data_IF_435344815360
#
_entry.id   IF_435344815360
#
_cell.length_a   1.000
_cell.length_b   1.000
_cell.length_c   1.000
_cell.angle_alpha   90.00
_cell.angle_beta   90.00
_cell.angle_gamma   90.00
#
_symmetry.space_group_name_H-M   'P 1'
#
loop_
_entity.id
_entity.type
_entity.pdbx_description
1 polymer ?
#
# COMPACT_ATOMS: atom_id res chain seq x y z
N UNK A 1 9.90 4.44 25.58
CA UNK A 1 10.55 2.91 25.77
C UNK A 1 11.56 3.59 24.44
N UNK A 2 12.44 4.38 24.62
CA UNK A 2 13.60 4.37 23.94
C UNK A 2 14.58 3.26 23.55
N UNK A 3 14.73 3.03 22.28
CA UNK A 3 15.39 2.03 21.87
C UNK A 3 17.04 2.67 21.17
N UNK A 4 18.03 2.23 22.17
CA UNK A 4 19.59 3.02 21.62
C UNK A 4 19.73 2.00 20.82
N UNK A 5 20.48 2.40 19.59
CA UNK A 5 21.11 1.71 18.63
C UNK A 5 22.19 0.62 19.00
N UNK A 6 22.67 0.75 20.20
CA UNK A 6 24.14 0.24 21.23
C UNK A 6 23.41 -1.32 21.30
N UNK A 7 22.59 -1.92 21.20
CA UNK A 7 22.00 -3.35 21.09
C UNK A 7 22.20 -4.33 19.61
N UNK A 8 22.84 -3.96 18.44
CA UNK A 8 22.82 -4.58 17.41
C UNK A 8 24.43 -5.66 17.88
N UNK A 9 24.23 -6.63 18.32
CA UNK A 9 25.47 -7.79 17.37
C UNK A 9 24.95 -8.87 16.74
N UNK A 10 25.95 -8.62 15.64
CA UNK A 10 25.49 -9.75 14.53
C UNK A 10 25.81 -11.08 15.14
N UNK A 11 25.22 -11.67 14.25
CA UNK A 11 25.20 -13.39 14.94
C UNK A 11 24.25 -13.65 16.02
N UNK A 12 23.25 -13.24 16.44
CA UNK A 12 22.45 -13.62 17.35
C UNK A 12 21.41 -14.37 16.91
N UNK A 13 21.41 -15.50 17.70
CA UNK A 13 20.70 -16.84 17.44
C UNK A 13 19.25 -16.94 17.78
N UNK A 14 18.31 -17.07 17.74
CA UNK A 14 17.22 -17.82 18.64
C UNK A 14 17.02 -18.80 18.91
N UNK A 15 17.31 -20.10 19.65
CA UNK A 15 16.99 -21.15 19.50
C UNK A 15 16.01 -21.83 20.20
N UNK A 16 15.29 -22.55 19.19
CA UNK A 16 14.16 -23.12 19.85
C UNK A 16 14.09 -25.06 19.59
N UNK A 17 13.64 -25.36 21.31
CA UNK A 17 13.39 -26.69 21.00
C UNK A 17 11.91 -27.43 20.91
N UNK A 18 11.58 -28.02 19.99
CA UNK A 18 9.93 -28.58 19.82
C UNK A 18 10.02 -29.63 21.18
N UNK A 19 9.04 -29.77 21.44
CA UNK A 19 8.26 -30.87 21.88
C UNK A 19 9.01 -32.51 21.71
N UNK A 20 9.23 -32.65 20.50
CA UNK A 20 9.55 -33.49 19.91
C UNK A 20 11.01 -34.02 19.36
N UNK A 21 11.83 -32.74 20.36
CA UNK A 21 13.63 -32.54 20.21
C UNK A 21 14.03 -31.81 19.10
N UNK A 22 13.43 -31.51 18.22
CA UNK A 22 13.67 -30.75 16.96
C UNK A 22 14.40 -29.48 17.57
N UNK A 23 15.79 -29.08 17.01
CA UNK A 23 16.38 -27.99 17.64
C UNK A 23 16.37 -26.76 16.35
N UNK A 24 16.00 -25.80 16.23
CA UNK A 24 15.58 -25.01 15.19
C UNK A 24 16.38 -23.84 15.78
N UNK A 25 17.52 -22.34 14.55
CA UNK A 25 18.05 -22.22 14.85
C UNK A 25 17.85 -20.65 13.91
N UNK A 26 17.57 -19.53 14.50
CA UNK A 26 16.95 -18.53 14.15
C UNK A 26 17.67 -17.65 13.60
N UNK A 27 18.51 -16.82 12.96
CA UNK A 27 19.35 -15.33 12.92
C UNK A 27 18.64 -14.66 13.21
N UNK A 28 18.61 -13.65 13.96
CA UNK A 28 17.96 -12.29 14.49
C UNK A 28 18.71 -11.05 13.90
N UNK A 29 17.78 -10.60 12.69
CA UNK A 29 17.26 -9.83 11.41
C UNK A 29 17.29 -8.76 11.73
N UNK A 30 17.79 -7.75 11.07
CA UNK A 30 16.86 -6.08 11.29
C UNK A 30 16.06 -5.70 10.18
N UNK A 31 15.59 -6.21 9.12
CA UNK A 31 14.69 -6.53 8.23
C UNK A 31 14.62 -7.76 7.67
N UNK A 32 13.55 -7.99 7.97
CA UNK A 32 12.66 -9.98 7.14
C UNK A 32 11.79 -9.51 6.19
N UNK A 33 11.19 -9.96 4.77
CA UNK A 33 10.46 -10.20 4.17
C UNK A 33 10.28 -11.49 4.41
N UNK A 34 8.37 -11.99 4.91
CA UNK A 34 7.86 -12.80 5.09
C UNK A 34 6.37 -13.06 4.30
N UNK A 35 6.41 -13.64 3.46
CA UNK A 35 5.01 -13.43 2.27
C UNK A 35 5.02 -12.24 1.38
N UNK A 36 6.05 -11.77 1.26
CA UNK A 36 6.10 -10.56 0.20
C UNK A 36 5.81 -9.27 1.49
N UNK A 37 5.75 -9.62 3.04
CA UNK A 37 5.85 -8.49 3.67
C UNK A 37 6.98 -8.04 4.66
N UNK A 38 6.93 -6.72 4.94
CA UNK A 38 8.62 -6.56 5.39
C UNK A 38 8.17 -6.34 6.58
N UNK A 39 9.22 -7.14 7.79
CA UNK A 39 8.94 -6.46 9.11
C UNK A 39 10.32 -6.03 9.19
N UNK A 40 10.38 -4.97 10.32
CA UNK A 40 11.25 -4.72 10.66
C UNK A 40 12.04 -4.80 12.20
N UNK A 41 12.82 -5.31 12.72
CA UNK A 41 12.92 -4.86 14.35
C UNK A 41 12.19 -3.03 14.95
N UNK A 42 12.94 -2.20 13.56
CA UNK A 42 12.45 -0.84 14.18
C UNK A 42 10.82 -0.72 14.08
N UNK A 43 10.06 0.06 15.56
CA UNK A 43 8.90 0.02 14.74
C UNK A 43 7.91 0.95 14.17
N UNK A 44 8.89 1.02 12.67
CA UNK A 44 8.60 1.48 11.32
C UNK A 44 7.42 0.54 10.86
N UNK A 45 6.57 1.29 10.79
CA UNK A 45 5.40 0.55 9.66
C UNK A 45 5.50 1.01 8.18
N UNK A 46 6.18 2.56 8.28
CA UNK A 46 6.59 3.04 7.00
C UNK A 46 6.85 2.40 5.76
N UNK A 47 7.88 1.74 5.96
CA UNK A 47 8.59 1.11 4.74
C UNK A 47 7.61 0.19 3.92
N UNK A 48 6.82 -0.58 5.16
CA UNK A 48 6.07 -2.19 4.48
C UNK A 48 4.78 -1.12 3.19
N UNK A 49 4.45 0.19 4.37
CA UNK A 49 3.35 0.54 3.16
C UNK A 49 3.85 1.53 2.19
N UNK A 50 5.52 1.89 2.20
CA UNK A 50 5.91 2.35 0.92
C UNK A 50 6.31 1.36 0.17
N UNK A 51 6.44 0.18 0.26
CA UNK A 51 6.89 -1.28 -0.29
C UNK A 51 5.19 -1.56 -0.80
N UNK A 52 4.00 -1.44 -0.42
CA UNK A 52 3.04 -1.77 -1.04
C UNK A 52 2.50 -0.82 -1.78
N UNK A 53 2.78 0.59 -1.60
CA UNK A 53 2.50 1.71 -2.69
C UNK A 53 3.57 1.48 -3.94
N UNK A 54 4.55 1.22 -3.83
CA UNK A 54 5.30 1.24 -5.15
C UNK A 54 4.48 -0.23 -5.43
N UNK A 55 4.21 -1.48 -5.34
CA UNK A 55 3.77 -2.21 -5.41
C UNK A 55 2.58 -2.14 -6.40
N UNK A 56 1.47 -1.21 -5.59
CA UNK A 56 0.37 -0.82 -6.33
C UNK A 56 0.74 0.13 -7.19
N UNK A 57 1.68 1.12 -7.47
CA UNK A 57 2.10 2.18 -8.29
C UNK A 57 2.23 0.97 -9.59
N UNK A 58 2.97 0.20 -9.31
CA UNK A 58 3.46 -0.91 -10.65
C UNK A 58 2.24 -1.72 -11.03
N UNK A 59 1.45 -2.46 -10.40
CA UNK A 59 -0.30 -2.91 -11.11
C UNK A 59 -0.60 -1.63 -11.72
N UNK A 60 -1.35 -0.35 -11.21
CA UNK A 60 -1.51 1.00 -12.17
C UNK A 60 -0.60 1.07 -13.07
N UNK A 61 0.73 0.41 -13.15
CA UNK A 61 1.52 1.23 -14.22
C UNK A 61 1.35 -0.30 -15.34
N UNK A 62 1.16 -1.17 -14.99
CA UNK A 62 0.84 -2.62 -15.88
C UNK A 62 -1.22 -2.54 -16.50
N UNK A 63 -1.72 -2.09 -15.81
CA UNK A 63 -3.03 -1.76 -16.24
C UNK A 63 -3.48 -0.01 -16.75
N UNK A 64 -2.19 0.72 -16.78
CA UNK A 64 -2.23 1.89 -17.66
C UNK A 64 -3.14 1.81 -19.28
N UNK A 65 -2.94 1.03 -20.10
CA UNK A 65 -3.57 1.04 -21.52
C UNK A 65 -5.09 1.06 -21.07
N UNK A 66 -5.74 0.11 -20.47
CA UNK A 66 -7.33 -0.09 -19.75
C UNK A 66 -7.61 1.19 -19.04
N UNK A 67 -6.77 2.32 -18.10
CA UNK A 67 -7.29 2.92 -17.29
C UNK A 67 -7.47 4.22 -18.05
N UNK A 68 -6.71 4.13 -18.69
CA UNK A 68 -6.51 5.71 -20.45
C UNK A 68 -7.53 5.29 -21.41
N UNK A 69 -8.04 3.67 -21.34
CA UNK A 69 -8.66 4.11 -22.50
C UNK A 69 -10.45 4.49 -22.40
N UNK A 70 -10.51 5.62 -23.72
CA UNK A 70 -12.14 6.07 -23.47
C UNK A 70 -13.00 5.10 -23.81
N UNK A 71 -13.01 4.21 -24.22
CA UNK A 71 -14.33 3.23 -24.41
C UNK A 71 -14.38 2.37 -23.64
N UNK A 72 -13.56 2.60 -22.37
CA UNK A 72 -14.13 1.56 -21.09
C UNK A 72 -14.25 2.57 -20.37
N UNK A 73 -15.68 1.88 -19.76
CA UNK A 73 -16.70 2.69 -18.80
C UNK A 73 -16.23 3.18 -17.31
N UNK A 74 -16.16 4.31 -17.05
CA UNK A 74 -15.77 4.43 -15.24
C UNK A 74 -16.17 3.46 -14.22
N UNK A 75 -17.14 2.83 -14.83
CA UNK A 75 -17.51 1.60 -13.80
C UNK A 75 -16.25 0.71 -13.80
N UNK A 76 -16.36 -0.15 -14.55
CA UNK A 76 -15.39 -0.77 -15.38
C UNK A 76 -13.91 -0.56 -14.58
N UNK A 77 -13.72 0.68 -15.01
CA UNK A 77 -12.22 0.46 -14.36
C UNK A 77 -12.12 0.91 -12.53
N UNK A 78 -13.14 1.59 -11.60
CA UNK A 78 -13.11 1.61 -10.50
C UNK A 78 -13.70 0.40 -9.93
N UNK A 79 -14.60 -0.56 -10.97
CA UNK A 79 -14.14 -2.03 -10.46
C UNK A 79 -12.84 -2.54 -10.66
N UNK A 80 -11.83 -1.96 -11.79
CA UNK A 80 -10.51 -2.60 -11.39
C UNK A 80 -9.84 -2.35 -10.74
N UNK A 81 -9.84 -1.69 -9.97
CA UNK A 81 -9.55 -0.77 -8.84
C UNK A 81 -9.72 -0.95 -7.66
N UNK A 82 -10.73 -1.41 -7.43
CA UNK A 82 -11.71 -2.03 -6.09
C UNK A 82 -11.16 -3.68 -5.64
N UNK A 83 -10.99 -4.14 -6.95
CA UNK A 83 -10.76 -5.49 -6.90
C UNK A 83 -9.33 -5.81 -7.22
N UNK A 84 -8.54 -5.30 -8.01
CA UNK A 84 -6.95 -5.22 -8.32
C UNK A 84 -6.07 -3.90 -7.70
N UNK A 85 -6.29 -3.07 -7.88
CA UNK A 85 -5.01 -2.34 -7.54
C UNK A 85 -5.13 -2.27 -6.20
N UNK A 86 -6.80 -1.86 -5.60
CA UNK A 86 -6.56 -1.97 -4.09
C UNK A 86 -6.12 -2.74 -3.24
N UNK A 87 -6.20 -4.06 -3.28
CA UNK A 87 -6.22 -5.21 -2.77
C UNK A 87 -4.60 -5.49 -2.63
N UNK A 88 -3.99 -5.21 -3.45
CA UNK A 88 -2.05 -4.82 -3.57
C UNK A 88 -1.35 -4.04 -2.90
N UNK A 89 -2.26 -3.00 -3.10
CA UNK A 89 -1.72 -1.91 -1.78
C UNK A 89 -2.31 -1.83 -0.59
N UNK A 90 -3.33 -3.13 -0.15
CA UNK A 90 -3.70 -3.17 1.51
C UNK A 90 -3.65 -4.83 1.74
N UNK A 91 -2.87 -5.16 0.98
CA UNK A 91 -2.15 -7.04 1.54
C UNK A 91 -1.40 -6.65 2.63
N UNK A 92 -1.59 -7.50 3.88
CA UNK A 92 -1.44 -7.01 5.16
C UNK A 92 -2.01 -6.24 6.06
N UNK A 93 -2.48 -5.17 5.80
CA UNK A 93 -2.58 -4.12 6.13
C UNK A 93 -3.22 -4.54 7.54
N UNK A 94 -3.66 -5.54 7.71
CA UNK A 94 -4.48 -5.97 8.94
C UNK A 94 -3.61 -6.05 10.10
N UNK A 95 -2.20 -6.11 9.36
CA UNK A 95 -0.74 -6.27 10.68
C UNK A 95 0.05 -4.82 10.40
N UNK A 96 -1.08 -3.64 10.26
CA UNK A 96 -0.09 -2.34 10.43
C UNK A 96 -0.38 -1.74 11.86
N UNK A 97 0.88 -1.53 12.57
CA UNK A 97 0.34 -0.41 13.40
C UNK A 97 0.43 0.80 13.27
N UNK A 98 -0.97 1.90 12.26
CA UNK A 98 -0.88 2.99 11.73
C UNK A 98 -0.36 3.89 12.61
N UNK A 99 0.33 4.91 12.18
CA UNK A 99 0.47 6.25 12.67
C UNK A 99 -0.49 7.17 11.69
N UNK A 100 -0.96 8.83 13.02
CA UNK A 100 -1.07 9.72 11.90
C UNK A 100 -0.49 9.85 10.60
N UNK A 101 0.18 9.83 10.01
CA UNK A 101 0.77 9.89 8.76
C UNK A 101 0.65 8.87 7.39
N UNK A 102 0.46 8.11 8.10
CA UNK A 102 0.74 6.90 7.31
C UNK A 102 -1.10 6.73 6.23
N UNK A 103 -2.15 6.71 7.25
CA UNK A 103 -3.41 6.88 6.21
C UNK A 103 -3.68 8.27 5.54
N UNK A 104 -3.25 9.15 5.59
CA UNK A 104 -2.97 10.48 4.86
C UNK A 104 -2.43 9.90 3.63
N UNK A 105 -0.85 9.04 3.76
CA UNK A 105 -0.11 8.70 2.43
C UNK A 105 -0.88 7.46 1.53
N UNK A 106 -1.68 6.86 2.71
CA UNK A 106 -2.63 5.78 1.65
C UNK A 106 -3.27 6.75 0.85
N UNK A 107 -4.34 7.44 1.47
CA UNK A 107 -5.26 8.33 0.82
C UNK A 107 -4.92 8.93 -0.36
N UNK A 108 -3.71 9.91 -0.25
CA UNK A 108 -2.94 10.37 -1.55
C UNK A 108 -2.73 9.55 -2.64
N UNK A 109 -2.17 8.51 -2.36
CA UNK A 109 -2.08 7.23 -3.09
C UNK A 109 -3.66 6.93 -4.05
N UNK A 110 -4.44 6.98 -3.14
CA UNK A 110 -6.05 6.68 -3.86
C UNK A 110 -6.31 7.69 -4.66
N UNK A 111 -6.21 8.84 -3.95
CA UNK A 111 -7.02 9.99 -4.92
C UNK A 111 -5.56 10.30 -6.17
N UNK A 112 -4.40 9.98 -6.79
CA UNK A 112 -3.98 9.66 -7.77
C UNK A 112 -4.49 8.89 -8.44
N UNK A 113 -4.61 7.85 -8.19
CA UNK A 113 -5.35 6.84 -8.69
C UNK A 113 -6.82 7.24 -9.39
N UNK A 114 -7.93 7.72 -8.44
CA UNK A 114 -9.02 7.97 -9.35
C UNK A 114 -9.02 9.17 -9.80
N UNK A 115 -8.25 9.80 -9.70
CA UNK A 115 -7.69 11.36 -11.05
C UNK A 115 -7.80 10.49 -11.85
N UNK A 116 -7.09 9.61 -12.12
CA UNK A 116 -6.53 9.60 -13.63
C UNK A 116 -8.32 8.43 -14.26
N UNK A 117 -9.00 7.75 -13.03
CA UNK A 117 -10.41 6.74 -13.39
C UNK A 117 -11.47 7.90 -14.13
N UNK A 118 -11.42 9.13 -13.31
CA UNK A 118 -12.38 10.15 -13.36
C UNK A 118 -11.81 11.15 -14.39
N UNK A 119 -10.76 11.18 -14.24
CA UNK A 119 -9.87 12.58 -15.70
C UNK A 119 -10.33 14.08 -15.30
N UNK A 120 -10.33 14.63 -15.98
CA UNK A 120 -10.47 16.56 -15.97
C UNK A 120 -12.19 16.54 -15.36
N UNK A 121 -12.33 17.83 -15.03
CA UNK A 121 -13.86 18.03 -15.35
C UNK A 121 -13.71 19.30 -16.74
N UNK A 122 -14.83 19.29 -17.41
CA UNK A 122 -14.78 20.12 -18.30
C UNK A 122 -15.70 21.49 -17.90
N UNK A 123 -14.77 22.53 -18.08
CA UNK A 123 -15.50 24.15 -17.70
C UNK A 123 -15.89 24.81 -19.14
N UNK A 124 -16.41 26.06 -18.86
CA UNK A 124 -16.55 26.55 -20.33
C UNK A 124 -14.98 27.35 -20.80
N UNK A 125 -13.94 27.50 -19.78
CA UNK A 125 -12.67 28.12 -19.49
C UNK A 125 -11.71 27.00 -20.18
N UNK A 126 -12.02 25.44 -20.16
CA UNK A 126 -11.33 24.36 -20.64
C UNK A 126 -11.47 22.78 -19.78
N UNK A 127 -10.42 22.64 -19.46
CA UNK A 127 -10.42 21.10 -18.60
C UNK A 127 -9.53 21.48 -17.50
N UNK A 128 -9.80 21.48 -16.25
CA UNK A 128 -9.74 21.78 -14.90
C UNK A 128 -9.75 20.56 -13.93
N UNK A 129 -8.58 20.12 -13.26
CA UNK A 129 -8.16 19.22 -12.39
C UNK A 129 -10.09 19.12 -10.94
N UNK A 130 -10.14 18.06 -10.97
CA UNK A 130 -11.09 17.42 -10.11
C UNK A 130 -10.77 18.12 -8.34
N UNK A 131 -11.38 18.58 -7.39
CA UNK A 131 -11.04 18.73 -5.97
C UNK A 131 -11.24 17.25 -5.09
N UNK A 132 -10.79 17.29 -4.11
CA UNK A 132 -10.68 15.95 -3.69
C UNK A 132 -11.79 15.78 -3.66
N UNK A 133 -12.95 16.62 -3.19
CA UNK A 133 -14.27 16.30 -2.73
C UNK A 133 -15.27 16.31 -3.72
N UNK A 134 -15.14 16.47 -4.79
CA UNK A 134 -15.70 16.34 -6.37
C UNK A 134 -15.26 14.79 -6.67
N UNK A 135 -14.30 14.19 -6.15
CA UNK A 135 -13.34 12.83 -6.42
C UNK A 135 -14.51 11.97 -5.69
N UNK A 136 -14.29 12.33 -4.16
CA UNK A 136 -15.01 11.68 -3.07
C UNK A 136 -16.48 11.66 -3.56
N UNK A 137 -17.04 12.30 -4.12
CA UNK A 137 -18.51 12.33 -4.29
C UNK A 137 -18.94 11.09 -5.50
N UNK A 138 -18.04 12.00 -6.78
CA UNK A 138 -18.18 10.50 -7.93
C UNK A 138 -17.92 8.82 -7.26
N UNK A 139 -16.93 8.71 -5.94
CA UNK A 139 -16.69 7.33 -5.80
C UNK A 139 -17.40 6.92 -5.00
N UNK A 140 -18.20 7.91 -4.09
CA UNK A 140 -19.15 7.39 -3.17
C UNK A 140 -20.49 6.81 -3.42
N UNK A 141 -20.77 7.47 -5.11
CA UNK A 141 -22.37 7.28 -5.39
C UNK A 141 -22.33 6.03 -6.38
N UNK A 142 -21.29 4.75 -6.33
CA UNK A 142 -21.32 3.62 -6.66
C UNK A 142 -21.31 2.77 -5.51
N UNK A 143 -21.89 3.11 -4.11
CA UNK A 143 -21.81 2.09 -2.95
C UNK A 143 -23.56 2.33 -3.01
#
# INVERSE_FOLDING_TARGET
MEWTEEEYQEERFLKIETIAGKKYEFEEVERFTYLGSIFSRKPNIGEEIEARIMAGNRCVAGLRRILRNKNITRQTKIRLYKTVIRPVATYASETWALNKTEPIRLKVWERKILRKIFGGKRTEEGWIRRTNEEINNLYGCGE
#
